data_IF_808199298390
#
_entry.id   IF_808199298390
#
_cell.length_a   1.000
_cell.length_b   1.000
_cell.length_c   1.000
_cell.angle_alpha   90.00
_cell.angle_beta   90.00
_cell.angle_gamma   90.00
#
_symmetry.space_group_name_H-M   'P 1'
#
loop_
_entity.id
_entity.type
_entity.pdbx_description
1 polymer ?
#
# COMPACT_ATOMS: atom_id res chain seq x y z
N UNK A 1 14.21 -11.00 -10.18
CA UNK A 1 13.27 -10.54 -9.52
C UNK A 1 12.72 -11.13 -8.60
N UNK A 2 12.19 -10.38 -7.98
CA UNK A 2 12.03 -10.98 -6.40
C UNK A 2 10.43 -10.62 -5.63
N UNK A 3 10.06 -10.99 -4.83
CA UNK A 3 9.23 -10.25 -3.90
C UNK A 3 8.88 -8.82 -3.29
N UNK A 4 7.65 -8.17 -3.43
CA UNK A 4 7.70 -6.81 -3.18
C UNK A 4 8.56 -6.14 -2.10
N UNK A 5 8.54 -7.05 -0.66
CA UNK A 5 9.39 -6.70 0.45
C UNK A 5 10.71 -6.98 0.20
N UNK A 6 11.63 -7.54 -0.07
CA UNK A 6 12.76 -8.42 -0.40
C UNK A 6 13.33 -6.96 -1.69
N UNK A 7 12.31 -6.39 -2.41
CA UNK A 7 12.78 -5.43 -3.18
C UNK A 7 12.56 -3.88 -2.40
N UNK A 8 12.07 -4.09 -1.80
CA UNK A 8 11.93 -2.46 -0.56
C UNK A 8 12.90 -2.96 0.72
N UNK A 9 13.69 -4.10 0.64
CA UNK A 9 14.56 -4.28 1.64
C UNK A 9 14.15 -4.51 2.91
N UNK A 10 12.78 -5.06 2.76
CA UNK A 10 11.85 -5.65 4.03
C UNK A 10 11.71 -4.33 5.45
N UNK A 11 12.10 -3.20 4.17
CA UNK A 11 11.60 -1.84 5.18
C UNK A 11 9.95 -1.37 4.94
N UNK A 12 9.56 -1.74 6.09
CA UNK A 12 7.79 -1.77 6.23
C UNK A 12 7.26 -0.77 5.62
N UNK A 13 7.66 0.45 6.29
CA UNK A 13 6.88 1.65 5.50
C UNK A 13 7.06 1.99 3.80
N UNK A 14 7.94 1.28 3.54
CA UNK A 14 8.08 1.07 1.83
C UNK A 14 7.50 0.21 1.15
N UNK A 15 7.35 -1.25 2.25
CA UNK A 15 6.07 -2.07 1.48
C UNK A 15 5.03 -2.00 1.39
N UNK A 16 4.62 -1.09 2.37
CA UNK A 16 3.04 -1.14 2.39
C UNK A 16 2.31 0.10 1.47
N UNK A 17 3.81 1.28 1.14
CA UNK A 17 3.58 2.23 0.47
C UNK A 17 3.44 1.33 -1.41
N UNK A 18 4.07 0.42 -1.26
CA UNK A 18 4.41 -0.36 -2.40
C UNK A 18 2.65 -0.81 -2.82
N UNK A 19 2.17 -1.72 -1.60
CA UNK A 19 1.02 -2.15 -2.15
C UNK A 19 -0.06 -1.69 -2.13
N UNK A 20 -0.27 -0.25 -1.46
CA UNK A 20 -0.74 0.80 -1.68
C UNK A 20 -0.32 1.46 -3.49
N UNK A 21 0.11 1.28 -3.93
CA UNK A 21 0.51 1.75 -5.29
C UNK A 21 -0.09 0.95 -6.21
N UNK A 22 0.60 -0.61 -6.06
CA UNK A 22 -0.73 -1.73 -7.12
C UNK A 22 -1.90 -1.53 -6.76
N UNK A 23 -2.52 -1.37 -5.73
CA UNK A 23 -3.62 -1.35 -5.47
C UNK A 23 -4.56 -0.18 -5.92
N UNK A 24 -3.74 1.06 -5.92
CA UNK A 24 -4.54 2.46 -6.78
C UNK A 24 -4.15 3.14 -7.72
N UNK A 25 -2.85 2.61 -8.61
CA UNK A 25 -2.49 2.68 -9.61
C UNK A 25 -3.71 1.87 -10.91
N UNK A 26 -3.89 2.43 -12.40
CA UNK A 26 -3.97 1.89 -12.72
C UNK A 26 -3.65 0.45 -13.31
N UNK A 27 -4.76 -0.29 -14.23
CA UNK A 27 -4.66 -1.70 -14.11
C UNK A 27 -5.15 -2.68 -13.30
N UNK A 28 -5.11 -3.98 -13.87
CA UNK A 28 -5.94 -4.80 -12.90
C UNK A 28 -4.79 -4.95 -11.44
N UNK A 29 -4.71 -5.06 -10.01
CA UNK A 29 -4.04 -5.13 -9.35
C UNK A 29 -3.76 -6.91 -9.23
N UNK A 30 -3.00 -7.52 -8.86
CA UNK A 30 -2.35 -8.51 -8.80
C UNK A 30 -1.60 -8.81 -7.15
N UNK A 31 -1.94 -9.30 -6.40
CA UNK A 31 -0.93 -9.40 -5.40
C UNK A 31 -0.40 -11.10 -5.24
N UNK A 32 0.45 -11.28 -5.39
CA UNK A 32 0.94 -12.09 -5.16
C UNK A 32 0.66 -12.83 -4.05
N UNK A 33 0.65 -14.16 -3.59
CA UNK A 33 0.51 -14.73 -1.94
C UNK A 33 1.26 -14.74 -1.15
N UNK A 34 1.10 -14.41 -0.16
CA UNK A 34 2.06 -13.72 0.82
C UNK A 34 2.93 -12.19 1.00
N UNK A 35 2.60 -11.53 -0.13
CA UNK A 35 3.00 -9.93 -0.40
C UNK A 35 2.16 -9.33 0.48
N UNK A 36 0.87 -9.36 0.86
CA UNK A 36 0.07 -9.13 2.34
C UNK A 36 0.59 -9.40 3.47
N UNK A 37 1.53 -10.09 3.50
CA UNK A 37 2.12 -10.27 4.63
C UNK A 37 3.86 -10.01 4.72
N UNK A 38 4.60 -9.97 3.76
CA UNK A 38 5.56 -9.29 3.20
C UNK A 38 6.77 -10.84 3.23
N UNK A 39 6.37 -12.07 2.72
CA UNK A 39 7.15 -12.91 2.59
C UNK A 39 8.33 -12.43 2.01
N UNK A 40 9.63 -13.20 2.41
CA UNK A 40 10.61 -13.14 1.68
C UNK A 40 10.84 -14.20 0.27
N UNK A 41 11.85 -13.94 -0.44
CA UNK A 41 11.60 -14.99 -1.75
C UNK A 41 12.24 -14.04 -3.09
N UNK A 42 13.72 -14.02 -2.44
CA UNK A 42 14.89 -13.07 -3.62
C UNK A 42 15.32 -14.25 -4.25
N UNK A 43 15.97 -14.17 -4.89
CA UNK A 43 17.12 -14.79 -5.82
C UNK A 43 16.56 -16.39 -6.55
N UNK A 44 16.62 -17.51 -6.43
CA UNK A 44 16.39 -18.76 -7.24
C UNK A 44 14.05 -18.83 -7.36
N UNK A 45 13.60 -19.47 -8.08
CA UNK A 45 12.34 -19.72 -8.43
C UNK A 45 11.94 -20.59 -7.72
N UNK A 46 13.08 -21.85 -7.33
CA UNK A 46 11.83 -22.10 -5.83
C UNK A 46 11.63 -21.20 -4.43
N UNK A 47 12.58 -20.61 -4.18
CA UNK A 47 12.28 -19.89 -2.52
C UNK A 47 11.55 -18.64 -3.10
N UNK A 48 10.71 -18.62 -4.58
CA UNK A 48 9.46 -17.46 -4.54
C UNK A 48 8.79 -18.34 -4.66
N UNK A 49 8.21 -19.23 -4.26
CA UNK A 49 7.10 -20.56 -4.16
C UNK A 49 7.34 -21.09 -2.89
N UNK A 50 8.21 -20.44 -1.89
CA UNK A 50 7.98 -20.80 -0.80
C UNK A 50 6.71 -21.05 0.45
N UNK A 51 6.56 -22.03 1.17
CA UNK A 51 5.54 -21.99 1.92
C UNK A 51 4.45 -20.89 2.69
N UNK A 52 3.37 -20.60 2.38
CA UNK A 52 2.80 -19.34 3.34
C UNK A 52 3.04 -19.65 4.74
N UNK A 53 3.29 -18.69 5.19
CA UNK A 53 3.97 -18.34 6.74
C UNK A 53 2.82 -17.88 7.63
N UNK A 54 1.64 -19.23 7.94
CA UNK A 54 0.32 -18.67 9.01
C UNK A 54 0.72 -18.39 10.28
N UNK A 55 1.79 -19.15 10.85
CA UNK A 55 1.90 -18.82 12.25
C UNK A 55 3.25 -19.19 12.34
N UNK A 56 3.97 -18.72 13.78
CA UNK A 56 5.34 -18.69 14.07
C UNK A 56 5.78 -20.18 14.26
N UNK A 57 5.24 -20.93 14.82
CA UNK A 57 5.13 -22.70 15.01
C UNK A 57 5.45 -23.57 13.85
N UNK A 58 4.71 -22.85 12.58
CA UNK A 58 5.06 -23.63 11.24
C UNK A 58 4.41 -25.04 11.68
N UNK A 59 3.26 -25.32 12.18
CA UNK A 59 2.52 -26.43 12.16
C UNK A 59 0.97 -26.64 11.88
N UNK A 60 0.17 -25.54 11.60
CA UNK A 60 -0.73 -24.78 10.63
C UNK A 60 -0.70 -24.39 9.55
N UNK A 61 -1.35 -24.99 8.35
CA UNK A 61 -1.55 -25.40 6.79
C UNK A 61 -0.40 -25.58 6.55
N UNK A 62 0.65 -25.44 7.02
CA UNK A 62 2.42 -25.27 6.21
C UNK A 62 2.87 -26.28 5.65
N UNK A 63 2.75 -26.04 4.06
CA UNK A 63 3.09 -27.04 3.40
C UNK A 63 4.12 -27.17 3.25
N UNK A 64 4.87 -28.48 2.09
CA UNK A 64 6.16 -28.71 2.04
C UNK A 64 6.95 -27.76 0.83
N UNK A 65 8.13 -27.47 1.25
CA UNK A 65 8.49 -26.69 -0.03
C UNK A 65 9.31 -27.10 -1.23
N UNK A 66 8.95 -26.66 -2.43
CA UNK A 66 10.17 -27.02 -3.19
C UNK A 66 11.45 -27.04 -3.13
N UNK A 67 12.17 -28.27 -3.80
CA UNK A 67 13.14 -28.78 -3.71
C UNK A 67 13.94 -27.52 -4.14
N UNK A 68 15.22 -27.31 -3.43
CA UNK A 68 16.27 -26.40 -3.65
C UNK A 68 15.42 -24.94 -3.30
N UNK A 69 14.52 -24.77 -2.60
CA UNK A 69 13.52 -23.63 -1.39
C UNK A 69 14.41 -22.93 -0.31
N UNK A 70 15.32 -22.07 -0.54
CA UNK A 70 16.10 -21.32 0.33
C UNK A 70 14.80 -20.45 1.63
N UNK A 71 14.42 -21.77 2.40
CA UNK A 71 13.76 -20.91 3.48
C UNK A 71 14.26 -19.71 4.30
N UNK A 72 13.66 -18.54 4.51
CA UNK A 72 14.63 -17.61 5.45
C UNK A 72 14.93 -18.09 7.11
N UNK A 73 15.60 -17.76 8.30
CA UNK A 73 15.78 -18.56 9.35
C UNK A 73 14.73 -17.56 9.89
N UNK A 74 14.34 -16.12 10.29
CA UNK A 74 13.65 -15.56 9.63
C UNK A 74 12.32 -14.20 8.74
N UNK A 75 11.00 -14.38 9.39
CA UNK A 75 10.43 -13.24 8.23
C UNK A 75 10.20 -12.25 9.38
N UNK A 76 11.12 -11.06 8.51
CA UNK A 76 11.25 -9.69 8.92
C UNK A 76 9.85 -9.38 9.38
N UNK A 77 8.70 -9.67 8.95
CA UNK A 77 6.95 -9.03 9.38
C UNK A 77 6.48 -9.74 10.31
N UNK A 78 7.05 -10.97 10.79
CA UNK A 78 5.77 -12.23 11.67
C UNK A 78 5.46 -13.24 10.34
N UNK A 79 4.51 -14.01 11.10
CA UNK A 79 3.41 -15.07 10.74
C UNK A 79 1.83 -14.12 10.36
N UNK A 80 0.97 -14.11 9.43
CA UNK A 80 0.06 -13.75 9.29
C UNK A 80 -0.62 -13.88 10.83
N UNK A 81 -0.68 -14.90 11.35
CA UNK A 81 -1.05 -14.85 12.89
C UNK A 81 -0.73 -14.06 13.81
N UNK A 82 0.60 -13.09 14.04
CA UNK A 82 1.14 -12.28 14.56
C UNK A 82 0.40 -11.01 14.14
N UNK A 83 0.56 -10.95 12.68
CA UNK A 83 0.26 -9.43 11.93
C UNK A 83 -1.23 -9.61 11.99
N UNK A 84 -2.40 -10.47 11.79
CA UNK A 84 -3.56 -10.01 12.28
C UNK A 84 -3.59 -9.40 13.66
N UNK A 85 -2.97 -9.62 14.77
CA UNK A 85 -3.34 -9.25 16.06
C UNK A 85 -2.31 -7.90 16.36
N UNK A 86 -1.63 -7.38 15.27
CA UNK A 86 -1.03 -5.72 15.50
C UNK A 86 -1.77 -5.01 14.13
N UNK A 87 -2.61 -3.77 14.52
CA UNK A 87 -3.42 -3.01 13.82
C UNK A 87 -2.24 -2.40 12.57
N UNK A 88 -1.20 -1.70 13.04
CA UNK A 88 -0.39 -1.61 12.22
C UNK A 88 0.74 -2.06 11.10
N UNK A 89 0.08 -3.60 11.20
CA UNK A 89 0.62 -4.50 9.95
C UNK A 89 0.78 -4.29 8.92
N UNK A 90 1.33 -4.49 7.93
CA UNK A 90 1.45 -5.01 6.54
C UNK A 90 0.36 -5.70 6.40
N UNK A 91 -0.05 -6.76 6.81
CA UNK A 91 -1.73 -7.26 6.53
C UNK A 91 -3.14 -6.43 6.88
N UNK A 92 -2.77 -6.35 8.12
CA UNK A 92 -4.13 -4.86 8.06
C UNK A 92 -4.10 -3.80 7.57
N UNK A 93 -2.80 -3.55 6.71
CA UNK A 93 -2.94 -2.19 5.84
C UNK A 93 -3.26 -3.08 4.57
N UNK A 94 -2.94 -4.16 4.10
CA UNK A 94 -3.20 -4.50 2.59
C UNK A 94 -4.77 -4.65 2.88
N UNK A 95 -5.21 -5.21 4.16
CA UNK A 95 -6.90 -5.20 4.42
C UNK A 95 -7.64 -4.11 3.89
N UNK A 96 -7.04 -2.66 4.67
CA UNK A 96 -7.35 -1.70 4.46
C UNK A 96 -7.42 -0.43 2.74
N UNK A 97 -6.83 -1.27 2.44
CA UNK A 97 -6.22 -0.97 1.02
C UNK A 97 -7.32 -1.45 0.30
N UNK A 98 -7.25 -2.93 0.15
CA UNK A 98 -8.27 -3.43 -0.27
C UNK A 98 -9.52 -3.19 -0.09
N UNK A 99 -10.20 -2.65 1.28
CA UNK A 99 -11.37 -2.13 1.43
C UNK A 99 -11.33 -0.37 0.65
N UNK A 100 -11.09 0.33 1.03
CA UNK A 100 -11.21 1.49 0.33
C UNK A 100 -10.93 1.09 -1.53
N UNK A 101 -10.37 0.34 -1.80
CA UNK A 101 -10.70 -0.16 -3.73
C UNK A 101 -11.68 -0.12 -3.82
N UNK A 102 -12.96 -1.06 -3.14
CA UNK A 102 -13.94 -1.38 -2.90
C UNK A 102 -14.86 -0.82 -2.82
N UNK A 103 -14.43 0.48 -1.92
CA UNK A 103 -15.83 1.12 -1.36
C UNK A 103 -16.11 2.23 -2.21
N UNK A 104 -14.63 2.58 -3.21
CA UNK A 104 -14.58 3.82 -4.36
C UNK A 104 -13.85 2.99 -5.96
N UNK A 105 -15.06 2.69 -6.73
CA UNK A 105 -14.99 2.11 -7.66
C UNK A 105 -14.36 3.08 -8.47
N UNK A 106 -14.31 4.24 -8.58
CA UNK A 106 -13.45 5.38 -9.35
C UNK A 106 -11.75 4.68 -9.44
N UNK A 107 -10.97 4.62 -8.29
CA UNK A 107 -10.13 3.53 -7.87
C UNK A 107 -9.70 2.42 -8.64
N UNK A 108 -10.68 1.26 -8.90
CA UNK A 108 -10.58 -0.11 -9.59
C UNK A 108 -10.75 0.44 -11.41
N UNK A 109 -11.91 1.42 -11.44
CA UNK A 109 -12.51 1.76 -12.83
C UNK A 109 -12.18 2.68 -13.34
N UNK A 110 -11.49 3.90 -12.80
CA UNK A 110 -10.98 4.80 -13.49
C UNK A 110 -10.20 5.37 -14.35
N UNK A 111 -10.10 5.91 -15.53
CA UNK A 111 -8.88 6.21 -16.26
C UNK A 111 -8.11 7.24 -15.07
N UNK A 112 -6.34 6.80 -15.43
CA UNK A 112 -5.68 7.76 -14.84
C UNK A 112 -5.09 8.76 -15.39
N UNK A 113 -4.96 9.56 -14.82
CA UNK A 113 -4.30 11.14 -15.17
C UNK A 113 -3.36 11.73 -14.33
N UNK A 114 -2.06 12.21 -14.71
CA UNK A 114 -1.34 12.79 -13.88
C UNK A 114 -1.63 14.31 -13.28
N UNK A 115 -1.73 14.34 -11.98
CA UNK A 115 -1.73 15.87 -11.04
C UNK A 115 -0.80 16.78 -11.10
N UNK A 116 -0.23 17.11 -12.27
CA UNK A 116 1.47 17.53 -11.87
C UNK A 116 1.75 18.69 -11.46
N UNK A 117 0.28 19.18 -10.87
CA UNK A 117 0.77 20.19 -10.38
C UNK A 117 0.77 20.09 -8.66
N UNK A 118 0.18 19.16 -8.17
CA UNK A 118 0.44 18.65 -7.15
C UNK A 118 1.99 17.49 -6.81
N UNK A 119 2.35 17.62 -8.16
CA UNK A 119 3.61 16.71 -7.84
C UNK A 119 4.17 17.54 -6.98
N UNK A 120 4.25 18.05 -5.66
CA UNK A 120 5.63 18.45 -5.55
C UNK A 120 6.34 17.84 -4.54
N UNK A 121 8.14 18.25 -4.95
CA UNK A 121 9.07 17.27 -3.80
C UNK A 121 8.91 15.83 -3.95
N UNK A 122 8.62 15.76 -2.82
CA UNK A 122 8.36 13.81 -2.18
C UNK A 122 7.05 13.36 -2.55
N UNK A 123 5.76 14.60 -3.05
CA UNK A 123 4.44 13.69 -3.25
C UNK A 123 4.40 13.43 -4.63
N UNK A 124 3.60 12.51 -4.78
CA UNK A 124 2.82 12.16 -5.90
C UNK A 124 1.54 11.61 -6.11
N UNK A 125 1.21 12.78 -7.83
CA UNK A 125 -0.51 12.83 -7.01
C UNK A 125 -1.09 12.27 -8.47
N UNK A 126 -1.93 11.81 -8.90
CA UNK A 126 -2.88 10.98 -9.76
C UNK A 126 -4.07 11.58 -9.52
N UNK A 127 -5.29 11.51 -10.32
CA UNK A 127 -6.86 11.48 -10.83
C UNK A 127 -6.65 10.31 -11.47
N UNK A 128 -8.30 9.69 -10.99
CA UNK A 128 -9.16 8.73 -11.33
C UNK A 128 -10.29 9.46 -11.48
N UNK A 129 -10.61 9.06 -12.78
CA UNK A 129 -12.17 9.27 -13.29
C UNK A 129 -12.86 7.99 -13.60
N UNK A 130 -14.06 7.85 -13.37
CA UNK A 130 -15.32 7.25 -14.34
C UNK A 130 -16.65 7.19 -13.97
N UNK A 131 -17.89 7.72 -14.87
CA UNK A 131 -18.71 7.72 -15.10
C UNK A 131 -19.24 8.92 -14.20
N UNK A 132 -18.38 10.17 -14.70
CA UNK A 132 -18.42 11.73 -14.24
C UNK A 132 -18.14 11.57 -12.36
N UNK A 133 -17.62 10.41 -11.65
CA UNK A 133 -16.65 10.44 -10.62
C UNK A 133 -15.82 11.11 -10.52
N UNK A 134 -14.86 11.65 -9.90
CA UNK A 134 -13.49 11.84 -10.01
C UNK A 134 -12.80 11.39 -8.47
N UNK A 135 -11.62 10.76 -8.33
CA UNK A 135 -11.05 10.78 -6.84
C UNK A 135 -9.27 11.51 -7.26
N UNK A 136 -8.73 11.88 -6.71
CA UNK A 136 -7.21 12.31 -6.32
C UNK A 136 -6.46 11.49 -5.50
N UNK A 137 -5.69 10.79 -5.94
CA UNK A 137 -4.88 10.02 -4.69
C UNK A 137 -3.33 10.82 -4.66
N UNK A 138 -2.95 10.76 -3.61
CA UNK A 138 -1.65 11.78 -3.02
C UNK A 138 -0.97 10.74 -2.58
N UNK A 139 0.52 10.53 -2.94
CA UNK A 139 1.45 9.22 -1.93
C UNK A 139 2.68 10.18 -1.59
N UNK A 140 2.74 10.41 -1.09
CA UNK A 140 4.20 10.87 -0.04
C UNK A 140 4.95 9.53 -0.04
N UNK A 141 6.17 9.44 -0.79
CA UNK A 141 7.14 8.53 -1.18
C UNK A 141 8.41 9.14 -0.48
N UNK A 142 8.39 9.71 0.40
CA UNK A 142 9.61 10.39 1.25
C UNK A 142 9.57 9.53 2.52
N UNK A 143 10.60 9.82 3.48
CA UNK A 143 10.80 9.82 4.92
C UNK A 143 10.34 10.63 5.70
N UNK A 144 10.59 11.78 5.10
CA UNK A 144 10.14 13.28 5.58
C UNK A 144 8.37 13.72 5.37
N UNK A 145 7.36 14.35 6.11
CA UNK A 145 6.86 14.59 6.22
C UNK A 145 6.07 15.58 5.14
N UNK A 146 5.16 15.79 4.21
CA UNK A 146 4.73 16.79 3.59
C UNK A 146 3.51 17.26 3.67
N UNK A 147 3.21 18.88 3.46
CA UNK A 147 2.34 19.44 3.17
C UNK A 147 1.65 19.90 2.29
N UNK A 148 0.64 19.96 1.45
CA UNK A 148 0.28 20.34 0.08
C UNK A 148 -1.09 21.30 0.30
N UNK A 149 -0.93 22.17 -0.40
CA UNK A 149 -1.99 23.50 -0.64
C UNK A 149 -2.64 22.95 -2.00
N UNK A 150 -3.86 22.43 -1.37
CA UNK A 150 -5.10 22.52 -2.51
C UNK A 150 -6.41 23.59 -2.72
N UNK A 151 -5.67 24.66 -2.43
CA UNK A 151 -6.29 25.88 -2.34
C UNK A 151 -7.13 26.15 -3.77
N UNK A 152 -5.74 25.98 -5.12
CA UNK A 152 -6.03 25.84 -6.32
C UNK A 152 -6.92 25.11 -7.23
N UNK A 153 -7.27 23.97 -6.28
CA UNK A 153 -7.91 22.84 -6.83
C UNK A 153 -9.10 22.73 -6.65
N UNK A 154 -10.31 23.47 -6.19
CA UNK A 154 -11.55 23.47 -5.45
C UNK A 154 -11.38 22.67 -4.52
N UNK A 155 -13.00 22.50 -4.19
CA UNK A 155 -13.10 21.72 -2.60
C UNK A 155 -13.51 20.27 -2.48
N UNK A 156 -12.38 19.85 -2.05
CA UNK A 156 -11.93 18.37 -1.89
C UNK A 156 -11.89 18.29 -0.31
N UNK A 157 -13.06 16.56 0.24
CA UNK A 157 -12.72 16.20 1.13
C UNK A 157 -11.78 14.41 1.28
N UNK A 158 -11.11 14.86 2.30
CA UNK A 158 -10.61 13.13 2.66
C UNK A 158 -11.37 11.90 2.75
N UNK A 159 -11.42 11.57 1.63
CA UNK A 159 -12.54 10.31 1.64
C UNK A 159 -12.04 9.22 2.50
N UNK A 160 -10.37 8.74 2.21
CA UNK A 160 -9.91 7.31 2.91
C UNK A 160 -8.17 8.25 2.93
N UNK A 161 -7.70 7.15 3.99
CA UNK A 161 -6.11 7.42 4.22
C UNK A 161 -5.99 6.09 4.55
N UNK A 162 -4.22 6.32 4.17
CA UNK A 162 -3.44 4.80 5.01
C UNK A 162 -2.19 5.38 4.93
N UNK A 163 -1.96 5.49 6.06
CA UNK A 163 -0.46 5.40 6.87
C UNK A 163 0.38 4.52 7.05
N UNK A 164 1.30 4.43 6.49
CA UNK A 164 2.48 3.42 6.42
C UNK A 164 3.53 3.60 7.90
N UNK A 165 3.30 4.58 8.90
CA UNK A 165 4.21 5.04 9.83
C UNK A 165 3.13 4.95 11.37
N UNK A 166 1.90 5.04 11.36
CA UNK A 166 0.48 4.98 11.67
C UNK A 166 0.41 6.58 12.43
N UNK A 167 0.97 7.13 11.70
CA UNK A 167 0.89 8.84 12.50
C UNK A 167 -0.62 9.16 11.34
N UNK A 168 -1.42 10.10 11.96
CA UNK A 168 -2.67 10.56 11.18
C UNK A 168 -2.57 11.37 9.83
N UNK A 169 -2.69 10.94 8.91
CA UNK A 169 -3.37 11.92 7.48
C UNK A 169 -4.79 13.16 7.72
N UNK A 170 -4.01 14.29 7.86
CA UNK A 170 -5.17 15.29 8.30
C UNK A 170 -5.24 16.01 6.81
N UNK A 171 -6.37 16.77 6.65
CA UNK A 171 -6.62 17.86 5.76
C UNK A 171 -7.51 18.82 6.42
N UNK A 172 -6.96 19.79 6.48
CA UNK A 172 -7.33 20.82 7.14
C UNK A 172 -7.76 22.34 6.12
N UNK A 173 -8.74 22.43 6.19
CA UNK A 173 -8.93 23.27 5.18
C UNK A 173 -8.74 23.06 3.62
N UNK A 174 -7.97 23.46 2.87
CA UNK A 174 -7.00 23.18 1.82
C UNK A 174 -6.06 22.88 2.43
N UNK A 175 -5.52 22.59 3.18
CA UNK A 175 -3.91 22.07 3.33
C UNK A 175 -4.02 20.71 3.71
N UNK A 176 -3.55 19.52 2.96
CA UNK A 176 -3.16 18.32 3.51
C UNK A 176 -1.48 17.82 4.21
N UNK A 177 -1.60 17.02 5.08
CA UNK A 177 -0.92 16.72 5.78
C UNK A 177 -0.62 15.53 5.41
N UNK A 178 0.42 15.03 4.95
CA UNK A 178 0.63 13.56 4.26
C UNK A 178 2.31 13.45 5.47
N UNK A 179 2.04 12.26 6.44
CA UNK A 179 3.11 11.43 7.30
C UNK A 179 4.17 10.81 5.69
N UNK A 180 5.37 10.62 6.43
CA UNK A 180 5.87 9.80 5.32
C UNK A 180 5.61 8.99 4.87
N UNK A 181 5.54 8.22 4.06
CA UNK A 181 5.03 7.08 3.28
C UNK A 181 2.99 7.02 3.19
N UNK A 182 2.57 8.53 3.51
CA UNK A 182 1.19 8.56 3.87
C UNK A 182 0.55 8.34 2.17
N UNK A 183 -0.69 8.10 2.43
CA UNK A 183 -1.69 7.86 0.69
C UNK A 183 -2.59 8.09 1.32
N UNK A 184 -2.99 9.27 0.84
CA UNK A 184 -4.79 10.11 0.51
C UNK A 184 -5.65 9.80 -0.49
N UNK A 185 -6.48 9.66 -0.26
CA UNK A 185 -7.91 9.41 -1.47
C UNK A 185 -8.26 10.63 -1.05
N UNK A 186 -8.94 11.26 -2.19
CA UNK A 186 -9.70 12.77 -1.99
C UNK A 186 -11.20 12.76 -2.37
N UNK A 187 -11.82 13.18 -2.82
CA UNK A 187 -13.72 13.28 -3.77
C UNK A 187 -13.75 14.68 -3.50
N UNK A 188 -14.32 15.08 -4.30
CA UNK A 188 -14.68 16.25 -4.65
C UNK A 188 -15.93 16.97 -3.44
N UNK A 189 -15.91 17.71 -2.74
CA UNK A 189 -16.82 18.20 -1.56
C UNK A 189 -18.35 18.47 -2.36
N UNK A 190 -18.99 18.03 -1.89
CA UNK A 190 -20.78 17.61 -2.35
C UNK A 190 -21.25 19.45 -1.96
#
# INVERSE_FOLDING_TARGET
>A
MGRIAGFCSYDPMKTKLAGAMNLFMSGSAFIYYGEEIGMPGSGNDPSKRAPFFWNDARDNGTTTPPPECALPEEYPFGSLETQMADDNSLWNYYRQAIAIRQALPTLSHGRTTAETALNAGCVSAFRKTWNDQSVIVLMNIDTVAASVDLSAYGDWTLAASLSADGNEIVLNDTTLELPAFGTAVLIPSV
#
